data_IF_585408394011
#
_entry.id   IF_585408394011
#
_cell.length_a   1.000
_cell.length_b   1.000
_cell.length_c   1.000
_cell.angle_alpha   90.00
_cell.angle_beta   90.00
_cell.angle_gamma   90.00
#
_symmetry.space_group_name_H-M   'P 1'
#
loop_
_entity.id
_entity.type
_entity.pdbx_description
1 polymer ?
#
# COMPACT_ATOMS: atom_id res chain seq x y z
N UNK A 1 23.48 -9.32 1.31
CA UNK A 1 22.15 -9.82 0.81
C UNK A 1 22.06 -9.34 -0.53
N UNK A 2 22.21 -10.29 -1.61
CA UNK A 2 21.95 -9.93 -2.94
C UNK A 2 20.45 -10.67 -3.57
N UNK A 3 19.26 -9.88 -3.90
CA UNK A 3 18.36 -10.29 -3.88
C UNK A 3 18.20 -10.34 -5.63
N UNK A 4 17.90 -11.52 -5.72
CA UNK A 4 18.07 -11.87 -6.99
C UNK A 4 16.89 -11.88 -7.53
N UNK A 5 16.45 -10.88 -8.69
CA UNK A 5 15.69 -11.02 -9.21
C UNK A 5 14.64 -11.96 -10.24
N UNK A 6 14.02 -12.80 -9.73
CA UNK A 6 13.67 -13.70 -11.41
C UNK A 6 12.36 -13.24 -12.22
N UNK A 7 12.97 -12.70 -13.21
CA UNK A 7 12.19 -11.83 -14.40
C UNK A 7 10.68 -12.89 -14.22
N UNK A 8 9.70 -11.89 -14.28
CA UNK A 8 8.06 -12.34 -14.04
C UNK A 8 8.02 -12.58 -15.51
N UNK A 9 7.55 -13.46 -15.95
CA UNK A 9 6.59 -13.54 -17.62
C UNK A 9 6.27 -12.78 -18.05
N UNK A 10 6.46 -11.92 -18.83
CA UNK A 10 5.56 -11.06 -19.64
C UNK A 10 4.58 -11.27 -20.50
N UNK A 11 3.21 -11.40 -19.56
CA UNK A 11 2.27 -11.53 -20.08
C UNK A 11 1.71 -10.43 -21.41
N UNK A 12 2.08 -10.90 -22.69
CA UNK A 12 1.66 -9.77 -23.88
C UNK A 12 0.66 -9.75 -24.45
N UNK A 13 -0.33 -10.39 -24.03
CA UNK A 13 -1.55 -10.99 -24.68
C UNK A 13 -3.02 -10.33 -23.83
N UNK A 14 -2.52 -10.00 -22.64
CA UNK A 14 -3.22 -9.61 -21.48
C UNK A 14 -3.78 -7.91 -22.00
N UNK A 15 -5.03 -7.75 -22.15
CA UNK A 15 -5.79 -6.38 -22.08
C UNK A 15 -6.29 -5.91 -21.05
N UNK A 16 -5.95 -4.82 -21.08
CA UNK A 16 -6.67 -3.94 -19.81
C UNK A 16 -8.17 -4.16 -19.02
N UNK A 17 -8.88 -4.64 -20.03
CA UNK A 17 -10.25 -5.28 -19.55
C UNK A 17 -10.05 -6.32 -19.11
N UNK A 18 -9.28 -7.49 -19.52
CA UNK A 18 -9.50 -8.45 -18.97
C UNK A 18 -8.99 -8.50 -17.39
N UNK A 19 -7.72 -7.56 -17.09
CA UNK A 19 -7.21 -7.40 -15.64
C UNK A 19 -8.14 -7.03 -15.12
N UNK A 20 -9.05 -5.64 -15.37
CA UNK A 20 -10.52 -5.21 -14.75
C UNK A 20 -11.10 -6.29 -14.23
N UNK A 21 -11.80 -7.18 -15.19
CA UNK A 21 -12.57 -7.81 -14.94
C UNK A 21 -11.85 -9.23 -13.90
N UNK A 22 -10.31 -9.56 -13.74
CA UNK A 22 -10.09 -10.62 -12.79
C UNK A 22 -10.06 -10.12 -11.67
N UNK A 23 -9.74 -8.74 -11.45
CA UNK A 23 -9.11 -7.90 -10.34
C UNK A 23 -10.51 -7.75 -9.48
N UNK A 24 -11.73 -7.82 -10.30
CA UNK A 24 -13.05 -8.13 -9.24
C UNK A 24 -13.67 -9.50 -9.09
N UNK A 25 -13.10 -10.24 -9.41
CA UNK A 25 -13.20 -11.72 -9.10
C UNK A 25 -13.19 -12.04 -8.26
N UNK A 26 -14.35 -12.64 -7.31
CA UNK A 26 -14.09 -13.26 -5.47
C UNK A 26 -13.38 -14.17 -5.76
N UNK A 27 -12.94 -15.08 -6.81
CA UNK A 27 -12.35 -16.74 -6.83
C UNK A 27 -11.14 -16.64 -7.34
N UNK A 28 -10.87 -15.09 -7.52
CA UNK A 28 -9.00 -14.90 -8.06
C UNK A 28 -7.99 -15.43 -6.93
N UNK A 29 -7.86 -16.41 -7.06
CA UNK A 29 -6.42 -16.83 -6.31
C UNK A 29 -4.98 -16.22 -7.05
N UNK A 30 -4.11 -15.25 -6.05
CA UNK A 30 -2.79 -14.29 -6.31
C UNK A 30 -1.67 -15.50 -5.78
N UNK A 31 -1.03 -15.61 -6.27
CA UNK A 31 0.12 -16.09 -6.44
C UNK A 31 1.06 -15.20 -5.99
N UNK A 32 2.30 -15.04 -5.07
CA UNK A 32 3.51 -14.28 -5.08
C UNK A 32 4.49 -14.22 -5.79
N UNK A 33 4.70 -13.02 -6.07
CA UNK A 33 5.53 -13.00 -7.53
C UNK A 33 7.00 -13.48 -7.24
N UNK A 34 7.10 -13.97 -5.75
CA UNK A 34 8.56 -14.21 -4.88
C UNK A 34 7.80 -14.63 -3.53
N UNK A 35 8.51 -16.25 -3.68
CA UNK A 35 8.57 -16.62 -2.58
C UNK A 35 8.89 -15.88 -1.01
N UNK A 36 7.70 -16.36 -0.34
CA UNK A 36 7.73 -15.53 0.85
C UNK A 36 8.24 -16.71 1.86
N UNK A 37 9.27 -16.04 2.67
CA UNK A 37 10.20 -17.30 3.72
C UNK A 37 8.63 -17.49 4.53
N UNK A 38 9.42 -18.78 5.07
CA UNK A 38 8.32 -19.75 6.06
C UNK A 38 8.62 -18.62 7.35
N UNK A 39 9.62 -18.42 7.73
CA UNK A 39 10.39 -17.65 8.84
C UNK A 39 10.20 -15.97 8.59
N UNK A 40 9.30 -15.76 8.36
CA UNK A 40 9.08 -14.24 8.41
C UNK A 40 9.04 -13.79 9.92
N UNK A 41 10.01 -12.42 10.30
CA UNK A 41 9.59 -11.86 11.70
C UNK A 41 8.04 -11.52 11.96
N UNK A 42 7.60 -11.82 13.33
CA UNK A 42 6.39 -10.73 13.61
C UNK A 42 6.72 -9.30 13.31
N UNK A 43 5.74 -9.04 12.43
CA UNK A 43 5.72 -7.62 12.05
C UNK A 43 5.88 -7.71 10.22
N UNK A 44 6.77 -8.59 10.08
CA UNK A 44 7.29 -8.40 8.11
C UNK A 44 5.47 -8.22 7.56
N UNK A 45 5.59 -7.35 6.59
CA UNK A 45 4.61 -6.78 5.81
C UNK A 45 3.49 -5.98 6.80
N UNK A 46 3.99 -5.51 7.73
CA UNK A 46 2.99 -4.68 8.57
C UNK A 46 4.31 -3.41 8.29
N UNK A 47 3.08 -2.42 7.44
CA UNK A 47 3.41 -0.71 6.80
C UNK A 47 3.72 -0.45 8.40
N UNK A 48 5.01 -0.65 8.23
CA UNK A 48 4.79 1.45 9.92
C UNK A 48 4.15 2.08 9.61
N UNK A 49 3.60 2.49 10.47
CA UNK A 49 2.87 3.61 10.19
C UNK A 49 3.91 4.66 10.78
N UNK A 50 5.26 4.56 10.86
CA UNK A 50 5.85 5.71 11.65
C UNK A 50 6.48 6.82 9.98
N UNK A 51 5.25 7.17 9.28
CA UNK A 51 5.68 8.38 9.38
C UNK A 51 4.57 8.95 9.85
N UNK A 52 4.63 9.31 10.73
CA UNK A 52 3.69 10.40 11.53
C UNK A 52 3.85 12.19 10.82
N UNK A 53 3.00 11.98 9.67
CA UNK A 53 3.68 13.28 9.22
C UNK A 53 3.29 14.41 9.73
N UNK A 54 4.13 15.15 10.05
CA UNK A 54 4.01 16.72 10.75
C UNK A 54 3.32 17.61 10.59
N UNK A 55 2.36 17.37 9.46
CA UNK A 55 0.87 18.06 8.64
C UNK A 55 -0.02 17.65 9.22
N UNK A 56 0.13 16.13 9.18
CA UNK A 56 -0.88 15.24 10.18
C UNK A 56 -1.11 15.58 11.33
N UNK A 57 0.14 15.67 12.17
CA UNK A 57 0.07 15.62 13.78
C UNK A 57 -0.19 17.74 13.55
N UNK A 58 -0.01 17.97 12.88
CA UNK A 58 -0.67 19.71 12.99
C UNK A 58 -1.83 20.04 13.04
N UNK A 59 -2.11 19.36 12.20
CA UNK A 59 -3.83 19.36 11.57
C UNK A 59 -4.75 18.57 12.70
N UNK A 60 -3.95 17.41 13.58
CA UNK A 60 -4.80 16.84 14.70
C UNK A 60 -4.78 18.28 15.55
N UNK A 61 -3.79 18.63 16.20
CA UNK A 61 -3.68 19.72 16.87
C UNK A 61 -3.98 21.06 16.80
N UNK A 62 -4.53 21.46 15.52
CA UNK A 62 -5.70 22.16 15.13
C UNK A 62 -7.38 21.93 15.95
N UNK A 63 -7.19 20.85 15.57
CA UNK A 63 -8.85 20.53 16.09
C UNK A 63 -8.89 20.25 16.89
N UNK A 64 -8.25 19.59 17.92
CA UNK A 64 -7.86 19.72 19.61
C UNK A 64 -8.07 20.69 20.18
N UNK A 65 -7.26 22.08 19.93
CA UNK A 65 -7.32 23.32 19.92
C UNK A 65 -8.45 24.44 19.93
N UNK A 66 -9.25 23.75 19.38
CA UNK A 66 -10.61 24.11 18.70
C UNK A 66 -10.50 25.55 18.17
N UNK A 67 -9.36 25.79 16.94
CA UNK A 67 -9.19 27.26 16.62
C UNK A 67 -9.83 27.81 15.82
N UNK A 68 -10.67 28.71 15.92
CA UNK A 68 -11.65 29.10 15.46
C UNK A 68 -10.75 29.69 13.95
N UNK A 69 -11.14 29.64 12.84
CA UNK A 69 -10.90 30.12 11.74
C UNK A 69 -11.48 31.43 11.37
N UNK A 70 -11.33 32.54 11.36
CA UNK A 70 -11.91 33.30 11.00
C UNK A 70 -11.51 34.05 9.05
N UNK A 71 -12.18 33.97 8.30
CA UNK A 71 -12.01 34.02 7.45
C UNK A 71 -11.85 35.45 7.11
N UNK A 72 -10.55 36.16 7.11
CA UNK A 72 -10.37 37.51 6.80
C UNK A 72 -10.53 38.21 5.27
N UNK A 73 -11.45 38.38 5.03
CA UNK A 73 -11.98 39.03 3.86
C UNK A 73 -10.18 39.92 2.94
#
# INVERSE_FOLDING_TARGET
MVITMIPAKRHTDLNLVDILEAEHNPELIVQPMMEVPADVPVGWGIWDDEIDDRRVTYMVGLIDSAQKYNKTS
#
